data_IF_266632173366
#
_entry.id   IF_266632173366
#
_cell.length_a   1.000
_cell.length_b   1.000
_cell.length_c   1.000
_cell.angle_alpha   90.00
_cell.angle_beta   90.00
_cell.angle_gamma   90.00
#
_symmetry.space_group_name_H-M   'P 1'
#
loop_
_entity.id
_entity.type
_entity.pdbx_description
1 polymer ?
#
# COMPACT_ATOMS: atom_id res chain seq x y z
N UNK A 1 -10.11 -3.57 -3.01
CA UNK A 1 -8.97 -4.47 -2.36
C UNK A 1 -9.42 -4.69 -1.27
N UNK A 2 -9.07 -6.23 -1.20
CA UNK A 2 -10.16 -7.30 0.15
C UNK A 2 -8.66 -6.77 0.91
N UNK A 3 -8.51 -7.24 2.46
CA UNK A 3 -7.80 -7.39 3.69
C UNK A 3 -6.55 -7.74 3.16
N UNK A 4 -6.54 -8.69 2.55
CA UNK A 4 -6.04 -9.83 2.54
C UNK A 4 -4.72 -9.35 1.20
N UNK A 5 -5.46 -8.69 0.26
CA UNK A 5 -4.64 -7.78 -1.07
C UNK A 5 -4.17 -6.52 0.04
N UNK A 6 -4.31 -6.10 0.29
CA UNK A 6 -3.77 -4.82 1.49
C UNK A 6 -2.69 -5.34 1.72
N UNK A 7 -2.71 -6.38 2.90
CA UNK A 7 -1.43 -6.98 3.79
C UNK A 7 -0.62 -6.84 2.58
N UNK A 8 -0.76 -8.06 1.57
CA UNK A 8 -0.10 -8.55 0.54
C UNK A 8 0.84 -7.07 0.15
N UNK A 9 -0.13 -5.98 -0.60
CA UNK A 9 0.66 -5.05 -1.18
C UNK A 9 1.24 -4.37 -0.17
N UNK A 10 1.15 -4.02 1.10
CA UNK A 10 1.92 -3.54 2.13
C UNK A 10 3.05 -4.26 2.51
N UNK A 11 3.41 -5.58 2.28
CA UNK A 11 4.51 -6.39 2.71
C UNK A 11 5.33 -6.31 1.13
N UNK A 12 4.72 -5.96 0.55
CA UNK A 12 5.78 -6.17 -0.66
C UNK A 12 6.24 -4.88 -1.05
N UNK A 13 5.78 -3.69 -0.58
CA UNK A 13 6.13 -2.31 -0.17
C UNK A 13 7.26 -2.42 0.75
N UNK A 14 7.63 -2.92 1.89
CA UNK A 14 8.26 -2.98 2.75
C UNK A 14 9.13 -3.74 2.96
N UNK A 15 9.10 -4.44 1.74
CA UNK A 15 10.60 -5.24 1.04
C UNK A 15 10.84 -4.99 0.34
N UNK A 16 10.33 -4.29 -0.11
CA UNK A 16 10.89 -3.46 -1.84
C UNK A 16 11.96 -2.11 -0.91
N UNK A 17 11.47 -1.48 0.00
CA UNK A 17 11.60 -0.19 0.59
C UNK A 17 13.06 -0.66 1.33
N UNK A 18 13.33 -2.14 2.05
CA UNK A 18 14.74 -2.94 2.76
C UNK A 18 15.40 -3.43 1.57
N UNK A 19 15.01 -3.34 0.31
CA UNK A 19 16.63 -3.89 -1.10
C UNK A 19 16.58 -2.76 -1.49
N UNK A 20 16.24 -1.77 -1.78
CA UNK A 20 15.97 -0.89 -2.81
C UNK A 20 17.11 0.64 -2.07
N UNK A 21 18.13 0.21 -2.17
CA UNK A 21 18.77 1.64 -1.14
C UNK A 21 18.19 2.84 -1.84
N UNK A 22 17.69 2.95 -2.84
CA UNK A 22 17.07 4.22 -3.62
C UNK A 22 15.87 4.71 -3.06
N UNK A 23 14.70 3.96 -2.78
CA UNK A 23 14.11 4.62 -2.18
C UNK A 23 14.00 4.94 -0.96
N UNK A 24 13.08 6.23 -1.08
CA UNK A 24 13.76 7.21 -0.01
C UNK A 24 12.37 7.37 0.95
N UNK A 25 12.42 7.33 2.29
CA UNK A 25 11.01 7.69 2.89
C UNK A 25 9.88 8.57 2.69
N UNK A 26 10.54 9.24 1.86
CA UNK A 26 8.82 9.60 0.31
C UNK A 26 8.60 9.15 -0.30
N UNK A 27 9.65 8.12 -0.76
CA UNK A 27 8.42 7.31 -2.11
C UNK A 27 7.91 5.90 -1.26
N UNK A 28 8.59 5.67 0.03
CA UNK A 28 7.97 4.78 0.82
C UNK A 28 6.27 5.28 1.26
N UNK A 29 6.47 6.53 1.65
CA UNK A 29 4.71 7.13 2.56
C UNK A 29 4.75 7.73 1.52
N UNK A 30 4.08 7.60 0.07
CA UNK A 30 3.57 8.14 -0.98
C UNK A 30 3.04 6.49 -1.58
N UNK A 31 3.72 5.76 -1.35
CA UNK A 31 3.24 4.11 -1.92
C UNK A 31 2.68 3.34 -0.95
N UNK A 32 2.76 4.18 0.03
CA UNK A 32 1.96 3.66 1.48
C UNK A 32 0.71 3.84 1.44
N UNK A 33 0.28 5.38 1.30
CA UNK A 33 -1.03 6.10 1.17
C UNK A 33 -1.28 5.29 -0.49
N UNK A 34 -0.89 5.73 -1.28
CA UNK A 34 -1.83 5.04 -2.36
C UNK A 34 -2.24 3.80 -2.44
N UNK A 35 -2.15 2.64 -1.45
CA UNK A 35 -2.06 1.62 -1.62
C UNK A 35 -3.48 1.89 -0.11
N UNK A 36 -3.40 2.43 0.90
CA UNK A 36 -4.42 2.86 1.57
C UNK A 36 -5.63 3.49 1.22
N UNK A 37 -5.47 4.13 0.45
CA UNK A 37 -6.25 5.25 -0.18
C UNK A 37 -7.31 4.12 -1.30
N UNK A 38 -6.69 3.20 -1.98
CA UNK A 38 -6.87 1.80 -2.84
C UNK A 38 -8.02 1.34 -1.78
N UNK A 39 -7.34 1.01 -0.75
CA UNK A 39 -7.91 0.18 0.34
C UNK A 39 -9.59 0.56 0.90
N UNK A 40 -9.35 1.79 1.27
CA UNK A 40 -10.62 2.67 1.60
C UNK A 40 -11.61 2.81 0.63
N UNK A 41 -11.13 3.24 -0.47
CA UNK A 41 -12.00 3.47 -1.47
C UNK A 41 -12.98 2.27 -1.81
N UNK A 42 -12.35 1.09 -1.47
CA UNK A 42 -13.31 0.01 -1.96
C UNK A 42 -13.92 -0.52 -0.66
N UNK A 43 -13.35 -0.31 0.40
CA UNK A 43 -13.96 -0.38 1.57
C UNK A 43 -15.55 0.25 1.30
N UNK A 44 -15.47 1.94 1.37
CA UNK A 44 -16.64 2.49 1.45
C UNK A 44 -17.33 2.32 0.18
N UNK A 45 -16.97 1.98 -0.73
CA UNK A 45 -17.60 1.87 -2.06
C UNK A 45 -18.56 0.59 -2.16
N UNK A 46 -18.33 -0.53 -1.36
CA UNK A 46 -18.30 -1.89 -1.31
C UNK A 46 -20.06 -1.76 -0.68
N UNK A 47 -20.63 -0.50 -0.50
CA UNK A 47 -22.08 -0.68 0.45
C UNK A 47 -22.83 -0.42 -0.48
N UNK A 48 -22.47 0.07 -2.19
CA UNK A 48 -23.48 0.95 -3.52
C UNK A 48 -24.25 -0.76 -3.40
#
# INVERSE_FOLDING_TARGET
MTEQEYDMAMSQLNDRYLKESTMTNEDYLRDKKAIEIEYLKTKYSSNE
#
